data_IF_011378883636
#
_entry.id   IF_011378883636
#
_cell.length_a   1.000
_cell.length_b   1.000
_cell.length_c   1.000
_cell.angle_alpha   90.00
_cell.angle_beta   90.00
_cell.angle_gamma   90.00
#
_symmetry.space_group_name_H-M   'P 1'
#
loop_
_entity.id
_entity.type
_entity.pdbx_description
1 polymer ?
#
# COMPACT_ATOMS: atom_id res chain seq x y z
N UNK A 1 -10.04 19.04 -14.74
CA UNK A 1 -10.27 18.70 -13.04
C UNK A 1 -9.35 17.37 -12.74
N UNK A 2 -8.37 17.32 -12.97
CA UNK A 2 -7.84 16.13 -12.90
C UNK A 2 -7.94 15.43 -11.27
N UNK A 3 -8.97 14.89 -11.03
CA UNK A 3 -8.77 14.00 -9.89
C UNK A 3 -7.77 12.91 -9.83
N UNK A 4 -6.91 13.32 -9.34
CA UNK A 4 -5.55 12.60 -9.25
C UNK A 4 -6.30 11.43 -7.92
N UNK A 5 -7.06 10.17 -8.57
CA UNK A 5 -6.59 9.00 -7.47
C UNK A 5 -5.48 8.75 -6.41
N UNK A 6 -5.62 7.78 -5.34
CA UNK A 6 -4.53 7.39 -4.74
C UNK A 6 -4.41 5.95 -5.95
N UNK A 7 -3.59 6.28 -6.37
CA UNK A 7 -3.44 5.27 -7.68
C UNK A 7 -2.50 4.05 -6.81
N UNK A 8 -1.46 4.39 -5.97
CA UNK A 8 -0.66 3.80 -5.26
C UNK A 8 -0.62 4.63 -3.56
N UNK A 9 -0.58 3.67 -2.97
CA UNK A 9 -0.07 3.93 -1.57
C UNK A 9 0.35 3.22 -0.56
N UNK A 10 1.59 3.37 0.07
CA UNK A 10 2.54 1.89 0.71
C UNK A 10 2.84 2.73 2.18
N UNK A 11 2.10 2.38 3.64
CA UNK A 11 2.39 2.71 4.73
C UNK A 11 3.12 1.12 5.40
N UNK A 12 3.99 1.74 5.90
CA UNK A 12 5.14 0.69 6.51
C UNK A 12 5.13 0.76 7.85
N UNK A 13 6.06 0.02 8.66
CA UNK A 13 5.89 -0.13 9.95
C UNK A 13 4.86 0.59 11.03
N UNK A 14 3.17 0.27 10.81
CA UNK A 14 2.39 0.40 11.35
C UNK A 14 1.65 -0.26 11.46
N UNK A 15 0.70 -0.14 12.96
CA UNK A 15 -0.37 -0.94 13.06
C UNK A 15 -2.20 -0.33 12.65
N UNK A 16 -2.58 -1.45 11.74
CA UNK A 16 -3.63 -1.08 11.08
C UNK A 16 -4.72 -2.20 11.55
N UNK A 17 -6.48 -2.00 11.25
CA UNK A 17 -7.37 -2.98 11.40
C UNK A 17 -8.19 -2.96 9.81
N UNK A 18 -8.05 -4.06 9.37
CA UNK A 18 -9.13 -4.22 7.69
C UNK A 18 -10.33 -4.46 8.23
N UNK A 19 -11.41 -3.95 8.28
CA UNK A 19 -12.75 -4.48 8.56
C UNK A 19 -13.34 -4.77 7.12
N UNK A 20 -14.18 -6.29 6.95
CA UNK A 20 -14.05 -7.12 5.77
C UNK A 20 -15.33 -6.70 5.79
N UNK A 21 -16.61 -6.51 4.48
CA UNK A 21 -17.97 -6.63 4.69
C UNK A 21 -18.28 -7.95 5.01
N UNK A 22 -18.16 -8.74 5.71
CA UNK A 22 -18.68 -10.28 6.22
C UNK A 22 -18.73 -9.63 7.88
N UNK A 23 -18.10 -8.16 8.08
CA UNK A 23 -17.69 -8.34 9.52
C UNK A 23 -16.64 -8.99 10.35
N UNK A 24 -15.71 -9.37 9.39
CA UNK A 24 -14.65 -9.88 9.73
C UNK A 24 -13.71 -8.70 10.46
N UNK A 25 -12.74 -8.95 11.23
CA UNK A 25 -11.39 -7.78 11.09
C UNK A 25 -10.17 -8.06 11.37
N UNK A 26 -9.28 -7.93 10.36
CA UNK A 26 -7.98 -8.32 10.28
C UNK A 26 -7.29 -7.21 11.39
N UNK A 27 -6.63 -7.54 11.99
CA UNK A 27 -5.90 -6.37 13.07
C UNK A 27 -4.04 -7.14 12.88
N UNK A 28 -3.65 -5.91 12.73
CA UNK A 28 -2.19 -6.22 12.37
C UNK A 28 -1.31 -5.07 13.15
N UNK A 29 -0.56 -5.94 14.00
CA UNK A 29 0.47 -4.73 14.86
C UNK A 29 1.83 -4.46 14.14
N UNK A 30 2.39 -3.83 15.26
CA UNK A 30 3.69 -2.54 14.61
C UNK A 30 4.66 -3.65 14.32
N UNK A 31 5.32 -2.99 13.45
CA UNK A 31 5.90 -3.68 12.16
C UNK A 31 5.18 -4.13 11.06
N UNK A 32 3.89 -4.05 11.05
CA UNK A 32 3.43 -4.65 9.68
C UNK A 32 3.39 -3.36 8.49
N UNK A 33 3.02 -3.91 7.33
CA UNK A 33 2.94 -3.15 6.12
C UNK A 33 1.43 -3.05 5.08
N UNK A 34 1.45 -1.95 5.03
CA UNK A 34 0.03 -1.78 4.38
C UNK A 34 0.33 -1.73 2.56
N UNK A 35 -0.28 -1.94 1.70
CA UNK A 35 0.31 -1.43 0.41
C UNK A 35 -1.46 -1.23 -0.42
N UNK A 36 -1.58 -0.07 -0.93
CA UNK A 36 -2.77 -0.12 -1.21
C UNK A 36 -2.38 0.54 -3.14
N UNK A 37 -3.13 -0.33 -4.47
CA UNK A 37 -2.59 -0.44 -5.54
C UNK A 37 -3.81 -0.87 -5.92
N UNK A 38 -4.43 0.33 -6.83
CA UNK A 38 -5.56 -0.16 -7.99
C UNK A 38 -6.69 -0.38 -7.31
N UNK A 39 -7.09 -0.40 -6.12
CA UNK A 39 -8.27 -1.00 -4.98
C UNK A 39 -8.02 -1.85 -4.76
N UNK A 40 -6.74 -2.86 -4.98
CA UNK A 40 -6.06 -4.08 -3.76
C UNK A 40 -5.80 -3.36 -2.71
N UNK A 41 -6.08 -4.05 -1.80
CA UNK A 41 -5.24 -3.86 -0.17
C UNK A 41 -4.59 -5.34 -0.17
N UNK A 42 -3.11 -4.93 0.19
CA UNK A 42 -1.97 -6.23 0.37
C UNK A 42 -1.76 -5.72 1.65
N UNK A 43 -1.89 -6.77 2.71
CA UNK A 43 -1.03 -6.66 3.94
C UNK A 43 -0.01 -7.49 4.40
N UNK A 44 0.58 -6.91 4.85
CA UNK A 44 2.05 -7.89 4.89
C UNK A 44 2.64 -7.54 6.99
N UNK A 45 2.17 -8.80 7.19
CA UNK A 45 2.34 -8.85 8.64
C UNK A 45 4.15 -8.43 9.20
N UNK A 46 4.54 -8.25 10.51
CA UNK A 46 5.61 -8.10 11.15
C UNK A 46 6.90 -9.22 10.30
N UNK A 47 5.96 -10.61 10.88
CA UNK A 47 6.44 -11.70 10.19
C UNK A 47 7.09 -11.77 8.81
N UNK A 48 6.13 -10.71 7.87
CA UNK A 48 6.48 -11.11 6.82
C UNK A 48 5.28 -11.43 5.99
N UNK A 49 4.52 -12.39 6.39
CA UNK A 49 3.10 -12.80 5.97
C UNK A 49 2.46 -12.09 5.03
N UNK A 50 2.17 -12.05 3.62
CA UNK A 50 1.37 -11.12 2.65
C UNK A 50 0.07 -11.57 2.89
N UNK A 51 -1.02 -11.34 2.94
CA UNK A 51 -2.40 -11.32 2.57
C UNK A 51 -3.21 -10.35 1.80
N UNK A 52 -3.74 -10.81 1.32
CA UNK A 52 -4.19 -9.62 -0.18
C UNK A 52 -5.78 -9.89 -0.06
N UNK A 53 -6.46 -8.82 -0.09
CA UNK A 53 -7.92 -8.22 0.00
C UNK A 53 -8.46 -7.42 -0.99
N UNK A 54 -9.33 -8.13 -2.00
CA UNK A 54 -9.58 -7.29 -2.74
C UNK A 54 -10.43 -6.24 -2.91
N UNK A 55 -10.39 -4.86 -3.22
CA UNK A 55 -11.59 -3.96 -2.96
C UNK A 55 -13.01 -4.09 -2.55
N UNK A 56 -13.81 -5.50 -2.94
CA UNK A 56 -15.07 -6.10 -3.16
C UNK A 56 -14.96 -6.41 -1.52
N UNK A 57 -14.19 -6.65 -1.04
CA UNK A 57 -14.20 -7.51 0.44
C UNK A 57 -13.96 -6.81 1.68
N UNK A 58 -13.45 -5.61 1.37
CA UNK A 58 -12.83 -4.79 2.41
C UNK A 58 -14.21 -3.65 2.49
N UNK A 59 -14.57 -3.45 4.13
CA UNK A 59 -15.52 -2.06 4.13
C UNK A 59 -14.34 -0.71 4.30
N UNK A 60 -13.60 -1.11 5.49
CA UNK A 60 -13.04 0.24 5.73
C UNK A 60 -11.20 -0.08 6.53
N UNK A 61 -10.55 0.96 6.37
CA UNK A 61 -9.57 0.72 7.11
C UNK A 61 -8.97 1.35 8.05
N UNK A 62 -8.41 1.16 9.25
CA UNK A 62 -8.52 2.15 10.25
C UNK A 62 -6.49 1.80 10.48
N UNK A 63 -6.01 3.24 10.22
CA UNK A 63 -4.81 3.48 10.71
C UNK A 63 -4.15 3.92 11.59
N UNK A 64 -3.54 3.54 12.84
CA UNK A 64 -3.71 3.57 14.33
C UNK A 64 -2.87 4.74 14.19
N UNK A 65 -3.28 6.23 14.36
CA UNK A 65 -2.60 7.23 13.95
C UNK A 65 -0.84 7.49 15.22
N UNK A 66 -0.66 6.76 16.37
CA UNK A 66 0.05 6.83 17.39
C UNK A 66 1.31 6.28 17.00
N UNK A 67 0.82 4.91 16.32
CA UNK A 67 2.45 4.50 15.99
C UNK A 67 2.96 4.91 14.30
N UNK A 68 1.89 5.30 13.94
CA UNK A 68 2.13 6.41 12.83
C UNK A 68 2.79 7.50 13.23
N UNK A 69 2.79 8.35 14.32
CA UNK A 69 3.44 9.46 14.22
C UNK A 69 4.85 9.21 14.67
N UNK A 70 5.32 8.11 15.06
CA UNK A 70 6.35 7.79 15.92
C UNK A 70 7.69 7.24 14.78
N UNK A 71 7.00 6.43 13.59
CA UNK A 71 7.91 6.51 12.31
C UNK A 71 7.66 7.01 11.12
N UNK A 72 8.62 7.95 11.12
CA UNK A 72 8.95 9.33 9.82
C UNK A 72 7.96 8.78 8.19
N UNK A 73 7.31 9.08 8.13
CA UNK A 73 6.32 8.91 6.93
C UNK A 73 6.86 9.36 5.44
N UNK A 74 7.73 8.89 4.97
CA UNK A 74 7.81 8.99 3.52
C UNK A 74 7.23 8.45 2.88
N UNK A 75 6.23 9.04 2.15
CA UNK A 75 5.46 8.86 0.93
C UNK A 75 7.10 8.60 0.33
N UNK A 76 7.38 6.92 -0.04
CA UNK A 76 8.38 6.79 -0.79
C UNK A 76 7.74 7.23 -2.60
N UNK A 77 7.50 8.07 -3.48
CA UNK A 77 7.29 7.96 -4.93
C UNK A 77 7.05 6.86 -5.30
N UNK A 78 6.48 6.07 -6.18
CA UNK A 78 6.58 4.70 -7.22
C UNK A 78 8.05 4.98 -7.39
N UNK A 79 9.09 3.88 -7.12
CA UNK A 79 10.28 3.78 -8.02
C UNK A 79 9.80 3.73 -9.34
N UNK A 80 10.83 4.88 -9.96
CA UNK A 80 11.03 4.82 -11.35
C UNK A 80 11.06 3.96 -12.25
N UNK A 81 10.05 2.85 -12.53
CA UNK A 81 10.71 1.96 -13.03
C UNK A 81 11.97 1.94 -13.67
N UNK A 82 12.88 0.69 -13.83
CA UNK A 82 13.68 0.76 -15.07
C UNK A 82 13.30 0.79 -16.36
N UNK A 83 13.68 2.04 -17.13
CA UNK A 83 13.36 2.20 -18.49
C UNK A 83 14.62 1.22 -19.18
N UNK A 84 13.90 -0.11 -19.10
CA UNK A 84 14.97 -1.19 -19.80
C UNK A 84 14.82 -0.42 -21.57
N UNK A 85 16.31 -0.17 -22.18
CA UNK A 85 16.78 -0.47 -23.46
C UNK A 85 15.87 -0.44 -24.30
N UNK A 86 16.40 0.82 -25.35
CA UNK A 86 15.96 0.77 -26.88
C UNK A 86 16.32 1.96 -27.36
N UNK A 87 17.55 0.86 -28.10
CA UNK A 87 18.75 1.02 -29.26
C UNK A 87 17.69 1.51 -30.18
N UNK A 88 18.19 2.90 -31.11
CA UNK A 88 18.66 3.68 -32.60
C UNK A 88 18.65 4.75 -32.17
N UNK A 89 20.09 5.72 -33.02
CA UNK A 89 20.02 6.41 -33.61
C UNK A 89 19.91 6.39 -35.39
N UNK A 90 18.86 6.50 -36.05
CA UNK A 90 18.52 6.85 -37.24
C UNK A 90 19.60 7.63 -38.09
N UNK A 91 19.83 7.20 -39.14
CA UNK A 91 20.59 7.37 -39.83
C UNK A 91 20.54 9.39 -39.97
N UNK A 92 21.76 10.33 -39.90
CA UNK A 92 21.69 11.60 -40.80
C UNK A 92 23.23 12.13 -41.10
#
# INVERSE_FOLDING_TARGET
MGRRGPDVAVYRNCSFVISLLNRERLNYEAGSQLHLDHGELTAITAAGEQRRVPVREWQDVIINAADVLTNRWRRQPPAPSPSGDGNSPHAG
#
